data_IF_921368505507
#
_entry.id   IF_921368505507
#
_cell.length_a   1.000
_cell.length_b   1.000
_cell.length_c   1.000
_cell.angle_alpha   90.00
_cell.angle_beta   90.00
_cell.angle_gamma   90.00
#
_symmetry.space_group_name_H-M   'P 1'
#
loop_
_entity.id
_entity.type
_entity.pdbx_description
1 polymer ?
#
# COMPACT_ATOMS: atom_id res chain seq x y z
N UNK A 1 11.22 -23.71 20.27
CA UNK A 1 11.76 -22.94 19.47
C UNK A 1 11.02 -22.03 18.87
N UNK A 2 11.44 -20.92 18.58
CA UNK A 2 10.61 -19.63 17.68
C UNK A 2 10.95 -20.11 16.17
N UNK A 3 10.38 -20.88 15.27
CA UNK A 3 10.78 -20.29 14.49
C UNK A 3 10.08 -19.80 12.91
N UNK A 4 10.68 -19.54 12.26
CA UNK A 4 10.47 -18.09 11.04
C UNK A 4 10.30 -19.11 9.74
N UNK A 5 9.49 -18.90 8.55
CA UNK A 5 9.47 -19.14 7.42
C UNK A 5 8.43 -18.49 6.59
N UNK A 6 9.38 -18.66 5.44
CA UNK A 6 8.63 -18.07 3.74
C UNK A 6 8.01 -18.76 2.92
N UNK A 7 6.66 -18.09 2.27
CA UNK A 7 6.34 -18.83 1.06
C UNK A 7 6.27 -18.16 0.55
N UNK A 8 6.15 -18.86 -1.09
CA UNK A 8 5.64 -17.69 -2.24
C UNK A 8 4.94 -19.12 -3.01
N UNK A 9 3.63 -18.56 -3.39
CA UNK A 9 2.34 -19.24 -4.05
C UNK A 9 1.83 -18.83 -5.22
N UNK A 10 1.26 -19.20 -6.03
CA UNK A 10 0.32 -19.06 -6.85
C UNK A 10 -0.96 -17.94 -6.42
N UNK A 11 -1.41 -17.15 -6.55
CA UNK A 11 -2.46 -16.58 -5.78
C UNK A 11 -3.48 -16.65 -7.23
N UNK A 12 -4.77 -16.01 -7.12
CA UNK A 12 -5.86 -15.38 -7.99
C UNK A 12 -5.38 -14.49 -9.30
N UNK A 13 -5.71 -14.37 -10.35
CA UNK A 13 -5.84 -13.45 -11.32
C UNK A 13 -7.19 -12.58 -10.90
N UNK A 14 -7.10 -11.26 -11.24
CA UNK A 14 -8.55 -10.30 -11.11
C UNK A 14 -9.43 -10.88 -12.14
N UNK A 15 -10.14 -11.59 -11.98
CA UNK A 15 -11.16 -12.37 -13.00
C UNK A 15 -12.20 -10.83 -13.50
N UNK A 16 -12.60 -10.13 -12.31
CA UNK A 16 -13.72 -9.35 -13.47
C UNK A 16 -12.75 -8.45 -14.17
N UNK A 17 -11.67 -7.99 -13.69
CA UNK A 17 -11.06 -6.97 -14.78
C UNK A 17 -10.27 -7.97 -16.06
N UNK A 18 -10.20 -9.44 -15.99
CA UNK A 18 -9.38 -10.32 -16.68
C UNK A 18 -8.24 -10.00 -16.85
N UNK A 19 -7.46 -9.34 -15.59
CA UNK A 19 -6.07 -9.36 -15.62
C UNK A 19 -5.61 -10.45 -14.50
N UNK A 20 -4.29 -11.09 -15.80
CA UNK A 20 -3.63 -11.79 -15.19
C UNK A 20 -2.79 -11.54 -14.01
N UNK A 21 -2.47 -12.25 -12.83
CA UNK A 21 -1.51 -12.23 -11.76
C UNK A 21 -0.11 -12.60 -12.58
N UNK A 22 1.07 -11.97 -12.20
CA UNK A 22 2.38 -12.31 -12.92
C UNK A 22 3.36 -12.72 -11.84
N UNK A 23 3.15 -11.97 -10.77
CA UNK A 23 3.93 -12.32 -9.36
C UNK A 23 2.78 -13.14 -8.28
N UNK A 24 4.35 -13.85 -7.55
CA UNK A 24 3.68 -14.80 -6.24
C UNK A 24 3.11 -13.91 -5.62
N UNK A 25 2.34 -14.24 -4.35
CA UNK A 25 1.94 -14.01 -3.20
C UNK A 25 2.89 -14.76 -2.10
N UNK A 26 3.52 -13.78 -1.40
CA UNK A 26 4.80 -14.09 -0.30
C UNK A 26 3.75 -13.72 0.91
N UNK A 27 3.82 -15.21 1.42
CA UNK A 27 3.68 -14.93 2.82
C UNK A 27 4.33 -15.15 4.25
N UNK A 28 4.80 -14.96 5.28
CA UNK A 28 5.32 -14.94 6.30
C UNK A 28 5.06 -15.66 7.55
N UNK A 29 5.31 -16.76 8.10
CA UNK A 29 4.55 -17.01 9.18
C UNK A 29 6.03 -17.46 10.20
N UNK A 30 5.17 -16.93 11.72
CA UNK A 30 6.06 -17.30 12.53
C UNK A 30 5.44 -17.97 14.34
N UNK A 31 6.20 -19.13 14.50
CA UNK A 31 5.33 -20.17 15.94
C UNK A 31 6.50 -20.77 16.80
N UNK A 32 6.30 -21.10 18.07
CA UNK A 32 7.26 -21.63 18.85
C UNK A 32 6.49 -23.31 18.96
N UNK A 33 7.57 -23.75 18.31
CA UNK A 33 7.60 -25.30 18.47
C UNK A 33 6.88 -26.13 19.58
N UNK A 34 7.96 -25.78 20.41
CA UNK A 34 7.80 -26.44 21.81
C UNK A 34 6.25 -25.81 22.61
N UNK A 35 5.34 -24.81 21.86
CA UNK A 35 4.22 -24.39 22.30
C UNK A 35 3.09 -25.35 22.04
N UNK A 36 2.15 -25.69 22.29
CA UNK A 36 0.93 -25.91 22.17
C UNK A 36 0.08 -24.68 21.75
N UNK A 37 0.26 -24.77 20.26
CA UNK A 37 -0.51 -23.26 19.42
C UNK A 37 -2.51 -23.81 19.85
N UNK A 38 -3.09 -22.59 19.86
CA UNK A 38 -4.39 -22.24 20.34
C UNK A 38 -4.62 -21.27 19.06
N UNK A 39 -4.39 -20.27 18.47
CA UNK A 39 -4.41 -19.69 17.39
C UNK A 39 -3.97 -19.68 16.28
N UNK A 40 -4.30 -19.13 14.86
CA UNK A 40 -4.06 -18.66 13.99
C UNK A 40 -4.63 -17.05 14.07
N UNK A 41 -2.84 -16.47 14.00
CA UNK A 41 -3.19 -15.06 13.62
C UNK A 41 -2.69 -13.92 13.10
N UNK A 42 -3.19 -13.52 11.82
CA UNK A 42 -2.99 -12.47 10.47
C UNK A 42 -2.60 -11.27 11.31
N UNK A 43 -1.65 -10.66 11.08
CA UNK A 43 -1.45 -9.24 11.34
C UNK A 43 -1.28 -8.13 10.09
N UNK A 44 -2.28 -7.76 10.12
CA UNK A 44 -2.67 -6.84 8.93
C UNK A 44 -2.09 -5.47 8.83
N UNK A 45 -0.83 -5.17 8.41
CA UNK A 45 -0.57 -3.61 8.32
C UNK A 45 -1.51 -2.87 7.61
N UNK A 46 -1.49 -1.70 8.06
CA UNK A 46 -2.16 -0.27 7.62
C UNK A 46 -1.51 -0.24 6.28
N UNK A 47 -2.03 0.96 5.22
CA UNK A 47 -2.13 1.32 4.01
C UNK A 47 -0.57 1.98 4.65
N UNK A 48 0.46 1.64 3.63
CA UNK A 48 1.93 2.00 4.00
C UNK A 48 2.75 1.36 4.60
N UNK A 49 2.15 0.12 5.57
CA UNK A 49 2.96 -0.78 6.29
C UNK A 49 4.28 -1.64 5.67
N UNK A 50 4.48 -1.38 4.36
CA UNK A 50 5.44 -1.80 3.75
C UNK A 50 6.81 -1.17 3.86
N UNK A 51 7.11 0.09 4.04
CA UNK A 51 7.57 1.36 4.32
C UNK A 51 8.95 0.77 5.66
N UNK A 52 8.93 -0.19 6.47
CA UNK A 52 9.41 -0.67 7.21
C UNK A 52 9.07 -2.30 7.35
N UNK A 53 9.77 -3.31 6.50
CA UNK A 53 9.74 -4.62 6.31
C UNK A 53 10.47 -5.39 7.89
N UNK A 54 11.21 -4.47 8.45
CA UNK A 54 12.06 -5.16 9.42
C UNK A 54 10.66 -5.12 10.88
N UNK A 55 10.09 -3.56 10.85
CA UNK A 55 9.41 -3.68 11.80
C UNK A 55 8.03 -4.99 11.95
N UNK A 56 7.28 -4.84 10.72
CA UNK A 56 6.40 -5.49 10.24
C UNK A 56 7.30 -7.61 10.77
N UNK A 57 8.25 -7.90 10.42
CA UNK A 57 8.77 -9.29 10.77
C UNK A 57 8.76 -8.98 12.55
N UNK A 58 9.62 -8.01 12.71
CA UNK A 58 9.61 -8.14 14.20
C UNK A 58 8.20 -7.77 15.32
N UNK A 59 7.16 -7.48 14.76
CA UNK A 59 5.59 -8.26 15.50
C UNK A 59 5.68 -9.06 15.31
N UNK A 60 5.40 -9.61 14.47
CA UNK A 60 5.22 -11.03 14.37
C UNK A 60 5.84 -12.13 14.71
N UNK A 61 7.27 -11.88 15.02
CA UNK A 61 8.04 -12.50 15.75
C UNK A 61 7.78 -12.62 17.35
N UNK A 62 7.60 -11.21 18.00
CA UNK A 62 7.14 -11.33 18.84
C UNK A 62 6.03 -11.15 19.36
N UNK A 63 4.89 -11.97 18.56
CA UNK A 63 3.59 -12.18 18.96
C UNK A 63 3.75 -13.94 19.00
N UNK A 64 4.27 -14.13 18.28
CA UNK A 64 4.18 -15.40 18.63
C UNK A 64 5.33 -16.30 19.63
N UNK A 65 6.46 -15.52 19.72
CA UNK A 65 6.93 -15.68 20.92
C UNK A 65 6.37 -15.51 22.59
N UNK A 66 4.99 -14.14 22.18
CA UNK A 66 4.95 -13.92 23.62
C UNK A 66 3.04 -14.83 23.75
N UNK A 67 2.59 -15.38 22.93
CA UNK A 67 1.50 -15.95 22.79
C UNK A 67 1.78 -17.38 22.02
N UNK A 68 0.64 -18.46 22.30
CA UNK A 68 0.39 -19.31 22.00
C UNK A 68 0.09 -19.63 20.26
N UNK A 69 -0.12 -18.75 19.65
CA UNK A 69 -0.38 -18.68 18.31
C UNK A 69 0.51 -18.94 16.81
N UNK A 70 -0.11 -19.44 16.04
CA UNK A 70 0.67 -19.23 14.51
C UNK A 70 0.72 -17.62 14.14
N UNK A 71 1.51 -16.62 13.81
CA UNK A 71 1.48 -15.75 13.19
C UNK A 71 1.81 -15.62 12.23
N UNK A 72 1.06 -14.82 11.16
CA UNK A 72 1.11 -14.60 9.72
C UNK A 72 1.51 -12.94 9.50
N UNK A 73 2.34 -12.57 8.87
CA UNK A 73 1.79 -11.51 7.21
C UNK A 73 1.61 -12.26 5.78
N UNK A 74 1.28 -11.54 5.35
CA UNK A 74 0.62 -11.22 3.92
C UNK A 74 0.98 -10.45 3.13
N UNK A 75 2.45 -10.97 2.24
CA UNK A 75 2.67 -9.33 1.49
C UNK A 75 1.27 -9.72 -0.23
N UNK A 76 -0.01 -8.76 0.61
CA UNK A 76 -0.99 -9.05 -0.40
C UNK A 76 -0.91 -8.26 -1.86
N UNK A 77 -1.87 -8.27 -2.48
CA UNK A 77 -1.62 -7.52 -3.67
C UNK A 77 -1.86 -5.63 -3.44
N UNK A 78 -0.71 -5.53 -4.06
CA UNK A 78 -1.00 -3.60 -3.81
C UNK A 78 -0.14 -2.95 -2.37
N UNK A 79 0.30 -4.51 -1.60
CA UNK A 79 1.47 -4.04 -0.65
C UNK A 79 2.54 -3.25 -0.44
N UNK A 80 2.99 -3.33 -1.93
CA UNK A 80 4.17 -2.67 -2.29
C UNK A 80 3.93 -1.17 -2.72
N UNK A 81 2.92 -0.03 -1.77
CA UNK A 81 2.87 0.87 -2.40
C UNK A 81 2.99 2.29 -1.87
N UNK A 82 4.25 2.15 -1.40
CA UNK A 82 4.55 3.25 -0.41
C UNK A 82 6.43 2.85 -0.96
N UNK A 83 7.49 3.72 -0.98
CA UNK A 83 9.05 3.53 -0.72
C UNK A 83 9.17 2.95 0.44
N UNK A 84 9.71 1.70 0.45
CA UNK A 84 10.16 0.77 1.84
C UNK A 84 11.73 0.90 1.83
N UNK A 85 12.22 0.24 3.04
CA UNK A 85 13.55 0.13 3.29
C UNK A 85 14.31 -0.93 2.81
N UNK A 86 13.38 -2.15 2.52
CA UNK A 86 14.28 -2.50 1.15
C UNK A 86 13.48 -2.51 0.00
N UNK A 87 14.26 -2.41 -1.26
CA UNK A 87 13.72 -2.46 -2.67
C UNK A 87 12.74 -3.20 -3.07
N UNK A 88 12.78 -5.00 -2.88
CA UNK A 88 12.18 -5.61 -3.25
C UNK A 88 10.19 -5.04 -2.83
N UNK A 89 10.40 -4.23 -2.05
CA UNK A 89 9.08 -4.01 -1.27
C UNK A 89 8.37 -2.29 -1.73
N UNK A 90 9.71 -1.97 -2.29
CA UNK A 90 9.52 -0.50 -2.55
C UNK A 90 8.66 0.02 -3.84
N UNK A 91 7.87 0.88 -3.84
CA UNK A 91 7.58 1.54 -5.26
C UNK A 91 8.25 2.01 -5.61
N UNK A 92 8.45 2.53 -6.83
CA UNK A 92 9.01 3.45 -7.25
C UNK A 92 8.20 4.62 -8.21
N UNK A 93 8.81 6.10 -8.06
CA UNK A 93 8.01 7.25 -8.35
C UNK A 93 8.21 7.48 -10.17
N UNK A 94 7.27 7.67 -10.52
CA UNK A 94 7.49 7.44 -12.28
C UNK A 94 5.86 9.41 -12.78
N UNK A 95 6.34 9.73 -13.48
CA UNK A 95 5.48 10.57 -14.14
C UNK A 95 4.65 10.19 -15.05
N UNK A 96 3.28 9.82 -14.95
CA UNK A 96 2.19 9.66 -16.22
C UNK A 96 2.08 10.94 -16.90
N UNK A 97 1.73 10.83 -18.22
CA UNK A 97 1.22 12.09 -18.50
C UNK A 97 0.38 13.38 -18.08
N UNK A 98 -0.37 12.68 -16.97
CA UNK A 98 -1.27 13.79 -16.00
C UNK A 98 -0.24 14.58 -15.70
N UNK A 99 0.73 13.24 -14.57
CA UNK A 99 1.62 14.08 -13.80
C UNK A 99 2.89 15.50 -14.64
N UNK A 100 2.62 14.92 -15.82
CA UNK A 100 3.63 15.97 -16.78
C UNK A 100 2.78 17.04 -16.93
N UNK A 101 1.79 16.64 -17.36
CA UNK A 101 0.45 17.99 -17.65
C UNK A 101 0.47 18.81 -15.83
N UNK A 102 0.37 18.36 -15.15
CA UNK A 102 -0.23 19.37 -13.91
C UNK A 102 1.21 20.01 -13.71
N UNK A 103 2.75 19.26 -14.00
CA UNK A 103 3.63 20.49 -13.77
C UNK A 103 3.82 21.53 -14.88
N UNK A 104 3.02 21.42 -16.50
CA UNK A 104 2.97 22.00 -17.68
C UNK A 104 1.85 23.30 -16.88
N UNK A 105 0.67 22.79 -16.46
CA UNK A 105 0.06 24.03 -16.21
C UNK A 105 0.60 24.76 -14.67
N UNK A 106 1.13 24.46 -14.23
CA UNK A 106 2.01 25.22 -12.97
C UNK A 106 3.22 26.26 -13.73
N UNK A 107 4.29 25.69 -14.73
CA UNK A 107 4.60 26.53 -15.35
C UNK A 107 4.16 27.76 -15.95
N UNK A 108 3.03 26.90 -16.25
CA UNK A 108 2.29 28.12 -16.63
C UNK A 108 1.93 29.42 -16.14
N UNK A 109 1.40 29.00 -14.75
CA UNK A 109 0.81 30.05 -13.84
C UNK A 109 1.60 30.87 -13.66
N UNK A 110 3.37 30.64 -13.46
CA UNK A 110 4.31 31.54 -13.08
C UNK A 110 5.19 32.08 -14.71
N UNK A 111 4.23 31.71 -15.37
CA UNK A 111 5.15 32.24 -16.43
C UNK A 111 6.89 31.67 -16.35
N UNK A 112 6.73 30.69 -16.36
CA UNK A 112 8.53 30.25 -16.09
C UNK A 112 8.95 29.46 -17.25
N UNK A 113 9.92 29.92 -18.08
CA UNK A 113 10.01 29.49 -19.24
C UNK A 113 10.79 28.21 -19.30
N UNK A 114 9.63 27.71 -20.03
CA UNK A 114 10.62 26.22 -20.18
C UNK A 114 10.26 25.18 -21.92
N UNK A 115 11.20 24.75 -22.40
CA UNK A 115 10.87 23.78 -23.58
C UNK A 115 10.52 22.93 -23.86
N UNK A 116 10.50 21.34 -24.28
CA UNK A 116 9.64 20.54 -24.31
C UNK A 116 10.15 19.90 -22.93
N UNK A 117 8.90 18.96 -22.47
CA UNK A 117 9.11 18.31 -20.94
C UNK A 117 8.64 17.08 -21.13
N UNK A 118 9.38 16.53 -20.54
CA UNK A 118 9.00 14.29 -20.69
C UNK A 118 9.25 13.82 -19.43
N UNK A 119 9.58 12.55 -19.15
CA UNK A 119 10.12 12.27 -17.75
C UNK A 119 11.42 12.20 -17.66
N UNK A 120 12.10 12.58 -18.47
CA UNK A 120 13.65 12.73 -18.56
C UNK A 120 14.08 13.98 -17.46
N UNK A 121 12.99 15.32 -17.84
CA UNK A 121 13.40 16.46 -17.21
C UNK A 121 12.64 17.36 -16.52
N UNK A 122 11.46 16.66 -16.24
CA UNK A 122 10.72 16.74 -15.64
C UNK A 122 10.88 17.43 -14.18
N UNK A 123 11.40 16.45 -13.47
CA UNK A 123 11.48 16.57 -12.17
C UNK A 123 12.33 17.67 -12.28
N UNK A 124 13.60 18.18 -12.79
CA UNK A 124 14.64 19.23 -12.77
C UNK A 124 13.71 20.34 -12.90
N UNK A 125 12.69 20.57 -14.00
CA UNK A 125 11.61 21.67 -14.16
C UNK A 125 11.26 21.87 -13.11
N UNK A 126 10.54 20.81 -12.28
CA UNK A 126 9.70 21.34 -11.05
C UNK A 126 10.58 21.61 -10.03
N UNK A 127 11.76 21.27 -9.83
CA UNK A 127 12.39 21.58 -9.09
C UNK A 127 13.13 23.25 -9.00
N UNK A 128 13.12 23.38 -9.84
CA UNK A 128 13.36 24.97 -10.97
C UNK A 128 12.18 25.93 -10.38
N UNK A 129 11.00 25.23 -10.63
CA UNK A 129 9.56 26.05 -10.04
C UNK A 129 9.67 26.36 -8.86
N UNK A 130 9.98 25.38 -8.45
CA UNK A 130 10.18 25.53 -6.50
C UNK A 130 10.68 26.32 -6.04
N UNK A 131 12.54 26.50 -6.82
CA UNK A 131 13.46 28.04 -6.63
C UNK A 131 12.66 29.10 -7.12
N UNK A 132 11.94 29.09 -8.36
CA UNK A 132 11.73 30.47 -8.59
C UNK A 132 9.89 30.87 -7.46
N UNK A 133 9.54 29.86 -6.91
CA UNK A 133 8.35 30.27 -5.83
C UNK A 133 9.15 30.46 -4.71
N UNK A 134 10.16 29.78 -4.56
CA UNK A 134 10.71 30.46 -3.09
C UNK A 134 11.66 32.06 -3.75
N UNK A 135 12.37 32.35 -4.15
CA UNK A 135 12.56 33.86 -4.59
C UNK A 135 11.24 34.62 -4.43
N UNK A 136 10.06 34.37 -5.02
CA UNK A 136 9.22 35.22 -4.99
C UNK A 136 8.66 35.60 -3.85
N UNK A 137 8.57 34.57 -2.78
CA UNK A 137 8.34 34.65 -1.04
C UNK A 137 9.06 35.42 -0.53
N UNK A 138 10.70 35.17 -0.82
CA UNK A 138 11.69 35.99 -0.31
C UNK A 138 11.71 37.83 -0.98
N UNK A 139 10.62 38.61 -1.97
CA UNK A 139 10.81 39.57 -2.38
C UNK A 139 8.91 40.06 -1.68
N UNK A 140 8.37 39.06 -1.02
CA UNK A 140 6.87 39.38 -0.64
C UNK A 140 5.56 39.36 -1.80
N UNK A 141 6.44 38.89 -2.91
CA UNK A 141 5.70 38.82 -4.20
C UNK A 141 4.51 37.77 -4.02
N UNK A 142 4.52 36.57 -3.05
CA UNK A 142 3.70 35.76 -2.88
C UNK A 142 4.02 35.12 -1.56
N UNK A 143 2.29 35.06 -1.05
CA UNK A 143 2.23 34.81 0.19
C UNK A 143 3.60 33.46 0.61
N UNK A 144 4.12 33.37 2.44
CA UNK A 144 4.88 32.61 2.65
C UNK A 144 4.05 31.34 2.90
N UNK A 145 3.02 30.87 2.68
CA UNK A 145 2.18 29.85 3.00
C UNK A 145 1.82 29.17 1.40
N UNK A 146 1.89 29.92 0.74
CA UNK A 146 1.54 29.51 -0.35
C UNK A 146 2.15 27.95 -1.05
N UNK A 147 2.01 27.06 -1.42
CA UNK A 147 2.83 26.00 -1.85
C UNK A 147 1.93 25.60 -3.34
N UNK A 148 3.35 25.12 -4.16
CA UNK A 148 2.75 24.24 -5.55
C UNK A 148 2.34 22.86 -5.35
N UNK A 149 1.02 22.39 -5.73
CA UNK A 149 0.57 21.34 -5.67
C UNK A 149 1.20 20.67 -6.55
N UNK A 150 2.00 19.82 -6.92
CA UNK A 150 2.88 18.97 -8.10
C UNK A 150 1.75 17.60 -7.90
N UNK A 151 1.68 16.86 -8.54
CA UNK A 151 1.37 15.30 -8.72
C UNK A 151 2.00 14.74 -8.92
N UNK A 152 2.56 12.87 -9.06
CA UNK A 152 3.21 12.20 -9.37
C UNK A 152 2.40 10.53 -8.61
N UNK A 153 3.06 9.70 -9.64
CA UNK A 153 2.78 7.98 -9.61
C UNK A 153 3.27 7.42 -8.88
N UNK A 154 3.04 6.45 -7.96
CA UNK A 154 3.73 5.74 -7.38
C UNK A 154 3.39 4.19 -8.12
N UNK A 155 4.38 3.35 -8.23
CA UNK A 155 4.05 2.24 -9.04
C UNK A 155 4.66 1.17 -8.50
N UNK A 156 3.85 0.17 -7.96
CA UNK A 156 4.07 -0.74 -6.92
C UNK A 156 5.07 -2.20 -8.03
N UNK A 157 5.92 -2.31 -7.15
CA UNK A 157 7.42 -3.55 -8.29
C UNK A 157 6.63 -4.95 -8.98
N UNK A 158 5.42 -4.96 -8.46
CA UNK A 158 4.80 -6.34 -9.04
C UNK A 158 3.77 -6.25 -9.76
N UNK A 159 3.75 -5.34 -10.48
CA UNK A 159 2.38 -4.53 -11.83
C UNK A 159 1.10 -4.87 -10.61
N UNK A 160 1.20 -4.75 -9.57
CA UNK A 160 -0.13 -4.71 -8.78
C UNK A 160 -0.41 -2.84 -8.69
N UNK A 161 -2.26 -2.66 -8.48
CA UNK A 161 -2.69 -1.94 -8.73
C UNK A 161 -3.80 -2.08 -7.41
N UNK A 162 -4.34 -0.74 -7.60
CA UNK A 162 -5.32 -0.23 -6.37
C UNK A 162 -6.41 -1.16 -6.65
N UNK A 163 -6.74 -2.10 -5.87
CA UNK A 163 -8.79 -2.21 -6.15
C UNK A 163 -9.80 -2.14 -4.82
N UNK A 164 -8.81 -0.96 -3.86
CA UNK A 164 -9.45 -1.14 -2.34
C UNK A 164 -10.07 -2.54 -1.85
N UNK A 165 -9.26 -3.71 -1.75
CA UNK A 165 -9.14 -4.59 -0.75
C UNK A 165 -9.42 -5.88 -1.21
N UNK A 166 -9.93 -5.75 -2.43
CA UNK A 166 -10.78 -7.09 -2.76
C UNK A 166 -10.09 -8.12 -3.06
N UNK A 167 -8.71 -7.87 -3.84
CA UNK A 167 -7.78 -8.79 -4.22
C UNK A 167 -6.89 -9.25 -2.95
N UNK A 168 -6.68 -7.96 -2.47
CA UNK A 168 -5.62 -8.02 -1.12
C UNK A 168 -6.36 -8.88 0.33
N UNK A 169 -7.64 -8.99 0.46
CA UNK A 169 -8.86 -10.23 1.33
C UNK A 169 -8.34 -11.52 0.87
N UNK A 170 -8.28 -11.63 -0.72
CA UNK A 170 -8.50 -12.84 -1.20
C UNK A 170 -7.29 -13.53 -1.21
N UNK A 171 -6.06 -12.72 -1.70
CA UNK A 171 -4.91 -13.11 -1.08
C UNK A 171 -4.69 -13.65 0.67
N UNK A 172 -4.91 -12.87 1.56
CA UNK A 172 -5.19 -13.16 2.75
C UNK A 172 -6.42 -14.85 2.79
N UNK A 173 -6.95 -15.14 2.32
CA UNK A 173 -7.60 -16.42 2.18
C UNK A 173 -6.86 -17.33 1.32
N UNK A 174 -5.79 -17.15 0.62
CA UNK A 174 -5.27 -18.28 -0.30
C UNK A 174 -4.09 -18.20 0.42
N UNK A 175 -3.22 -17.74 1.23
CA UNK A 175 -2.18 -17.65 2.04
C UNK A 175 -3.09 -18.98 3.46
N UNK A 176 -3.91 -18.51 3.54
CA UNK A 176 -4.76 -19.74 4.64
C UNK A 176 -5.02 -20.81 4.21
N UNK A 177 -5.10 -21.18 2.98
CA UNK A 177 -5.72 -22.04 2.34
C UNK A 177 -4.14 -22.86 1.91
N UNK A 178 -3.74 -22.06 1.45
CA UNK A 178 -1.79 -22.68 1.75
C UNK A 178 -1.45 -23.22 3.11
N UNK A 179 -1.28 -22.69 3.89
CA UNK A 179 -0.68 -22.65 5.12
C UNK A 179 -1.17 -24.03 6.07
N UNK A 180 -2.76 -24.02 5.52
CA UNK A 180 -3.30 -25.60 6.01
C UNK A 180 -2.79 -26.73 5.71
N UNK A 181 -2.45 -26.81 4.16
CA UNK A 181 -2.43 -28.03 3.76
C UNK A 181 -0.88 -28.16 3.70
N UNK A 182 -0.03 -27.14 4.39
CA UNK A 182 1.31 -27.46 4.23
C UNK A 182 1.42 -27.43 5.72
N UNK A 183 0.57 -27.76 6.91
CA UNK A 183 0.31 -27.75 8.52
C UNK A 183 -1.06 -28.31 8.67
N UNK A 184 -1.21 -30.01 8.60
CA UNK A 184 -2.93 -30.09 8.54
C UNK A 184 -3.02 -30.19 10.01
N UNK A 185 -1.96 -30.27 10.49
CA UNK A 185 -2.15 -29.57 12.29
C UNK A 185 -2.57 -28.50 12.70
N UNK A 186 -2.51 -27.67 11.94
CA UNK A 186 -3.07 -25.82 11.96
C UNK A 186 -4.62 -26.00 11.45
N UNK A 187 -5.48 -26.59 10.97
CA UNK A 187 -6.35 -26.66 10.40
C UNK A 187 -7.54 -26.29 10.68
N UNK A 188 -7.92 -27.20 12.34
CA UNK A 188 -8.42 -27.00 13.14
C UNK A 188 -8.59 -25.55 13.86
N UNK A 189 -7.01 -25.03 14.23
CA UNK A 189 -7.05 -24.11 15.01
C UNK A 189 -8.08 -22.75 14.55
N UNK A 190 -8.33 -21.94 15.63
CA UNK A 190 -9.20 -20.75 15.60
C UNK A 190 -8.55 -19.61 14.07
N UNK A 191 -8.89 -18.78 13.27
CA UNK A 191 -8.33 -17.84 12.64
C UNK A 191 -9.00 -16.52 13.20
N UNK A 192 -7.41 -15.82 13.60
CA UNK A 192 -8.06 -14.79 14.24
C UNK A 192 -7.37 -13.38 13.35
N UNK A 193 -8.15 -12.84 12.39
CA UNK A 193 -7.43 -11.28 11.59
C UNK A 193 -7.63 -10.19 12.26
N UNK A 194 -6.36 -9.60 12.02
CA UNK A 194 -6.09 -8.27 13.13
C UNK A 194 -5.27 -7.43 12.52
N UNK A 195 -6.04 -5.99 12.74
CA UNK A 195 -5.60 -4.80 11.75
C UNK A 195 -5.51 -3.70 12.52
N UNK A 196 -4.30 -2.48 12.40
CA UNK A 196 -5.01 -1.37 12.41
C UNK A 196 -5.13 -0.33 10.90
N UNK A 197 -6.54 1.01 10.60
CA UNK A 197 -6.73 1.37 9.60
C UNK A 197 -7.25 0.60 8.50
N UNK A 198 -6.34 0.63 7.21
CA UNK A 198 -6.18 -0.28 5.98
C UNK A 198 -6.57 -1.51 6.44
N UNK A 199 -5.78 -1.89 7.26
CA UNK A 199 -5.73 -3.87 7.87
C UNK A 199 -6.71 -3.81 8.79
N UNK A 200 -7.27 -2.66 9.12
CA UNK A 200 -8.76 -3.38 10.18
C UNK A 200 -9.84 -3.55 9.19
N UNK A 201 -9.96 -2.48 8.44
CA UNK A 201 -10.69 -2.46 7.46
C UNK A 201 -10.47 -4.13 6.31
N UNK A 202 -9.53 -4.44 5.80
CA UNK A 202 -9.34 -6.13 5.49
C UNK A 202 -9.56 -6.73 6.52
N UNK A 203 -9.63 -6.74 7.51
CA UNK A 203 -10.16 -8.07 8.06
C UNK A 203 -11.19 -8.21 8.83
N UNK A 204 -12.31 -6.98 8.62
CA UNK A 204 -13.57 -7.19 8.33
C UNK A 204 -13.97 -7.89 6.79
N UNK A 205 -13.22 -6.73 5.74
CA UNK A 205 -13.53 -7.60 4.37
C UNK A 205 -13.51 -9.26 4.05
N UNK A 206 -12.36 -9.65 4.94
CA UNK A 206 -11.87 -10.90 4.68
C UNK A 206 -12.98 -11.89 5.24
N UNK A 207 -13.57 -11.45 6.71
CA UNK A 207 -14.70 -12.29 7.14
C UNK A 207 -16.15 -12.10 6.81
N UNK A 208 -16.42 -10.91 5.90
CA UNK A 208 -17.26 -11.05 5.14
C UNK A 208 -17.18 -12.00 3.47
N UNK A 209 -15.91 -11.81 2.74
CA UNK A 209 -15.76 -12.79 1.72
C UNK A 209 -16.02 -14.25 2.39
N UNK A 210 -14.84 -14.43 3.37
CA UNK A 210 -14.81 -16.32 3.81
C UNK A 210 -15.09 -16.46 5.00
N UNK A 211 -16.56 -16.37 5.42
CA UNK A 211 -16.79 -16.33 7.03
C UNK A 211 -16.28 -17.48 7.85
N UNK A 212 -16.34 -18.27 6.88
CA UNK A 212 -16.19 -20.28 7.85
C UNK A 212 -14.88 -20.30 7.67
N UNK A 213 -14.00 -19.03 7.04
CA UNK A 213 -12.67 -18.88 7.67
C UNK A 213 -12.36 -17.49 8.53
N UNK A 214 -13.01 -17.70 9.25
CA UNK A 214 -12.58 -16.36 10.03
C UNK A 214 -13.55 -16.93 11.72
N UNK A 215 -12.80 -17.09 12.32
CA UNK A 215 -13.18 -17.28 13.96
C UNK A 215 -13.41 -15.95 14.83
N UNK A 216 -12.20 -15.08 14.35
CA UNK A 216 -12.62 -13.50 15.04
C UNK A 216 -11.83 -12.74 14.35
N UNK A 217 -12.27 -11.14 14.28
CA UNK A 217 -11.26 -9.75 14.19
C UNK A 217 -11.17 -9.31 15.08
N UNK A 218 -10.09 -8.44 15.03
CA UNK A 218 -9.29 -7.39 15.91
C UNK A 218 -9.14 -6.11 14.69
N UNK A 219 -10.01 -5.23 14.88
CA UNK A 219 -10.17 -3.88 14.12
C UNK A 219 -10.00 -2.81 15.45
N UNK A 220 -8.96 -2.22 14.49
CA UNK A 220 -8.61 -1.13 15.22
C UNK A 220 -8.30 0.19 14.22
N UNK A 221 -9.37 1.25 14.62
CA UNK A 221 -9.86 1.84 13.40
C UNK A 221 -9.95 1.95 11.93
N UNK A 222 -10.51 0.59 11.58
CA UNK A 222 -10.51 0.52 9.95
C UNK A 222 -11.61 1.43 9.66
N UNK A 223 -11.75 1.49 8.52
CA UNK A 223 -12.78 2.46 7.51
C UNK A 223 -14.01 1.40 7.51
N UNK A 224 -15.39 1.82 8.19
CA UNK A 224 -16.69 1.43 7.58
C UNK A 224 -17.15 1.55 6.25
N UNK A 225 -16.84 2.46 5.71
CA UNK A 225 -17.18 2.81 3.67
C UNK A 225 -16.05 2.95 3.50
N UNK A 226 -15.70 2.15 1.81
CA UNK A 226 -14.53 2.64 1.35
C UNK A 226 -14.34 4.06 1.32
N UNK A 227 -13.00 4.70 1.35
CA UNK A 227 -12.84 5.86 1.25
C UNK A 227 -13.00 6.28 -0.39
N UNK A 228 -13.62 6.83 -1.22
CA UNK A 228 -13.54 7.01 -2.55
C UNK A 228 -12.50 7.30 -3.24
N UNK A 229 -11.50 7.95 -2.42
CA UNK A 229 -10.06 8.62 -3.58
C UNK A 229 -9.74 7.45 -3.42
N UNK A 230 -9.41 6.47 -2.94
CA UNK A 230 -8.57 5.15 -3.02
C UNK A 230 -9.12 4.10 -4.07
N UNK A 231 -10.72 4.99 -4.94
CA UNK A 231 -11.34 3.84 -5.82
C UNK A 231 -11.59 4.76 -7.20
N UNK A 232 -11.43 6.12 -6.76
CA UNK A 232 -11.93 6.90 -8.10
C UNK A 232 -10.17 7.33 -8.51
N UNK A 233 -9.44 7.81 -7.60
CA UNK A 233 -7.96 8.08 -7.72
C UNK A 233 -7.68 9.13 -8.34
N UNK A 234 -7.31 9.47 -9.03
CA UNK A 234 -7.08 10.85 -10.09
C UNK A 234 -8.63 11.69 -10.66
N UNK A 235 -9.76 11.19 -10.98
CA UNK A 235 -11.18 11.20 -10.78
C UNK A 235 -11.86 12.55 -9.86
N UNK A 236 -11.32 11.82 -8.91
CA UNK A 236 -11.92 12.89 -7.69
C UNK A 236 -11.44 14.32 -8.11
N UNK A 237 -12.84 15.15 -7.76
CA UNK A 237 -12.57 16.45 -8.24
C UNK A 237 -12.11 16.76 -6.53
N UNK A 238 -11.51 17.65 -6.73
CA UNK A 238 -10.32 18.20 -5.68
C UNK A 238 -9.35 17.30 -5.20
N UNK A 239 -8.60 16.07 -5.70
CA UNK A 239 -6.94 15.67 -5.77
C UNK A 239 -7.04 15.24 -4.61
N UNK A 240 -7.76 14.27 -3.82
CA UNK A 240 -7.49 14.03 -2.34
C UNK A 240 -6.19 12.43 -3.08
N UNK A 241 -5.12 12.65 -3.24
CA UNK A 241 -4.45 11.43 -3.57
C UNK A 241 -4.25 10.54 -2.30
N UNK A 242 -3.51 9.71 -2.80
CA UNK A 242 -3.31 8.33 -1.98
C UNK A 242 -2.61 8.48 -0.19
N UNK A 243 -1.66 9.42 -1.07
CA UNK A 243 -0.25 10.01 -0.06
C UNK A 243 0.44 11.30 -0.70
N UNK A 244 0.37 12.35 0.54
CA UNK A 244 1.47 12.97 0.52
C UNK A 244 3.30 13.30 1.01
N UNK A 245 3.52 14.00 0.25
CA UNK A 245 5.25 14.76 0.83
C UNK A 245 5.17 16.17 0.57
N UNK A 246 4.95 16.63 1.66
CA UNK A 246 5.17 18.03 1.99
C UNK A 246 6.24 19.06 2.63
N UNK A 247 6.58 19.60 2.13
CA UNK A 247 8.14 20.04 2.00
C UNK A 247 7.51 22.06 2.07
N UNK A 248 8.78 22.61 2.20
CA UNK A 248 8.07 24.38 2.38
C UNK A 248 7.79 25.22 1.90
N UNK A 249 8.04 24.44 0.40
CA UNK A 249 7.83 25.58 -1.41
C UNK A 249 6.51 25.11 -1.94
N UNK A 250 6.48 23.57 -1.44
CA UNK A 250 5.51 22.81 -2.47
C UNK A 250 5.28 21.10 -1.54
N UNK A 251 3.87 20.73 -2.05
CA UNK A 251 3.38 19.44 -1.53
C UNK A 251 3.32 18.68 -3.31
N UNK A 252 3.96 17.03 -2.75
CA UNK A 252 3.77 15.98 -3.78
C UNK A 252 2.47 15.44 -3.69
N UNK A 253 1.74 15.32 -4.26
CA UNK A 253 0.38 14.45 -3.98
C UNK A 253 0.47 13.04 -5.40
N UNK A 254 0.43 12.37 -4.40
CA UNK A 254 0.73 11.00 -4.84
C UNK A 254 -0.89 10.19 -5.24
N UNK A 255 -0.42 9.06 -5.95
CA UNK A 255 -1.68 8.22 -7.00
C UNK A 255 -1.16 7.27 -7.35
N UNK A 256 -2.06 6.09 -6.76
CA UNK A 256 -1.74 4.74 -7.77
C UNK A 256 -2.30 4.69 -8.95
N UNK A 257 -2.39 3.52 -9.74
CA UNK A 257 -3.00 3.26 -10.57
C UNK A 257 -4.28 2.71 -10.19
N UNK A 258 -5.47 2.57 -10.83
CA UNK A 258 -6.46 2.12 -10.50
C UNK A 258 -7.23 1.83 -11.54
N UNK A 259 -8.41 0.63 -12.08
CA UNK A 259 -8.90 0.08 -13.04
C UNK A 259 -10.59 0.50 -12.39
N UNK A 260 -11.24 1.02 -11.47
CA UNK A 260 -12.44 1.24 -11.32
C UNK A 260 -13.01 2.14 -12.05
N UNK A 261 -12.12 3.09 -12.21
CA UNK A 261 -12.77 4.05 -13.88
C UNK A 261 -12.20 4.27 -15.03
N UNK A 262 -12.78 4.45 -16.44
CA UNK A 262 -12.73 4.22 -17.66
C UNK A 262 -11.00 4.54 -18.45
#
# INVERSE_FOLDING_TARGET
MLINQTFEIDSCDDVELGIKRTSKLEYRISYDDEKDLKAIVFVIGGYGANANIYFLDSYRNYIAKNFDVVTINVFYHCFCQRRSDVEKYSAYKYFQEEDIENIKNLLNQFHFSYGEINNDNALFLANSLVKHVENLKMQNKLDHNFKLNFTSTFIPPNGDYQNFGIMAAIDHINALKDLVKCFPKFADLPKIYGGGSYGGYLSLLIAKIAPWYVDGVIDNSGSALPPLNYILGREMEHSYGDYYEDFPHNRIIFFLKTHWTR
#
